data_IF_262700362734
#
_entry.id   IF_262700362734
#
_cell.length_a   1.000
_cell.length_b   1.000
_cell.length_c   1.000
_cell.angle_alpha   90.00
_cell.angle_beta   90.00
_cell.angle_gamma   90.00
#
_symmetry.space_group_name_H-M   'P 1'
#
loop_
_entity.id
_entity.type
_entity.pdbx_description
1 polymer ?
#
# COMPACT_ATOMS: atom_id res chain seq x y z
N UNK A 1 12.99 11.68 4.56
CA UNK A 1 11.73 12.31 3.72
C UNK A 1 12.07 11.55 2.35
N UNK A 2 10.80 11.65 1.81
CA UNK A 2 10.67 11.10 0.46
C UNK A 2 10.81 12.44 -0.43
N UNK A 3 11.93 12.89 -1.40
CA UNK A 3 12.40 13.73 -1.97
C UNK A 3 10.96 14.40 -2.95
N UNK A 4 10.30 13.44 -3.08
CA UNK A 4 9.10 13.87 -4.27
C UNK A 4 8.39 14.91 -3.25
N UNK A 5 7.50 14.89 -1.64
CA UNK A 5 6.82 15.73 -1.32
C UNK A 5 7.11 17.03 -0.94
N UNK A 6 8.25 17.27 -0.63
CA UNK A 6 8.74 18.35 -0.30
C UNK A 6 8.81 19.40 -1.85
N UNK A 7 9.17 18.46 -3.30
CA UNK A 7 9.31 19.11 -4.13
C UNK A 7 7.95 19.86 -4.39
N UNK A 8 6.81 18.64 -4.45
CA UNK A 8 5.73 18.78 -4.59
C UNK A 8 5.11 20.30 -4.09
N UNK A 9 5.54 20.70 -2.72
CA UNK A 9 5.04 21.56 -1.87
C UNK A 9 5.60 22.73 -2.13
N UNK A 10 6.93 22.28 -2.31
CA UNK A 10 7.56 23.87 -3.23
C UNK A 10 7.06 24.36 -4.80
N UNK A 11 6.19 23.31 -5.39
CA UNK A 11 5.79 23.43 -6.66
C UNK A 11 4.48 24.05 -5.93
N UNK A 12 3.78 23.21 -5.70
CA UNK A 12 2.29 24.28 -5.38
C UNK A 12 2.64 25.91 -4.09
N UNK A 13 3.36 26.12 -4.18
CA UNK A 13 3.55 27.36 -3.22
C UNK A 13 4.83 28.36 -4.19
N UNK A 14 4.64 27.39 -4.96
CA UNK A 14 5.38 28.81 -6.27
C UNK A 14 4.21 29.61 -7.15
N UNK A 15 3.24 28.73 -6.81
CA UNK A 15 1.77 29.70 -7.29
C UNK A 15 1.55 30.82 -6.27
N UNK A 16 1.93 31.07 -5.26
CA UNK A 16 1.94 32.08 -3.97
C UNK A 16 1.43 31.31 -2.76
N UNK A 17 1.37 32.50 -2.01
CA UNK A 17 1.80 32.50 -0.72
C UNK A 17 -0.19 32.04 -0.17
N UNK A 18 -0.31 30.70 0.44
CA UNK A 18 -1.05 29.58 0.78
C UNK A 18 -1.16 29.55 2.22
N UNK A 19 -2.61 30.08 2.86
CA UNK A 19 -3.06 29.42 4.18
C UNK A 19 -2.66 27.57 4.23
N UNK A 20 -2.31 27.23 5.43
CA UNK A 20 -1.89 25.90 5.59
C UNK A 20 -3.66 25.17 5.36
N UNK A 21 -4.46 25.86 5.67
CA UNK A 21 -5.65 24.48 5.58
C UNK A 21 -6.12 24.37 3.35
N UNK A 22 -6.04 25.68 3.31
CA UNK A 22 -5.67 25.58 1.92
C UNK A 22 -4.89 24.45 0.80
N UNK A 23 -3.37 24.81 1.49
CA UNK A 23 -2.37 24.36 0.96
C UNK A 23 -2.60 22.64 1.08
N UNK A 24 -2.96 22.17 2.48
CA UNK A 24 -3.52 20.70 2.57
C UNK A 24 -4.41 19.82 1.70
N UNK A 25 -5.55 21.02 1.81
CA UNK A 25 -6.67 20.51 0.28
C UNK A 25 -6.24 20.65 -0.86
N UNK A 26 -5.18 21.63 -1.32
CA UNK A 26 -5.25 21.24 -2.63
C UNK A 26 -3.71 20.08 -2.99
N UNK A 27 -3.24 19.86 -2.02
CA UNK A 27 -2.72 18.44 -1.67
C UNK A 27 -3.12 17.27 -2.04
N UNK A 28 -4.06 17.36 -1.47
CA UNK A 28 -5.21 16.14 -1.18
C UNK A 28 -5.83 16.16 -2.50
N UNK A 29 -6.42 16.96 -3.05
CA UNK A 29 -6.62 16.72 -4.93
C UNK A 29 -6.09 16.18 -5.97
N UNK A 30 -4.40 16.93 -5.59
CA UNK A 30 -3.23 16.35 -6.11
C UNK A 30 -2.89 14.96 -6.38
N UNK A 31 -3.18 14.47 -4.94
CA UNK A 31 -3.21 13.14 -4.52
C UNK A 31 -4.42 12.05 -5.12
N UNK A 32 -5.45 12.70 -4.80
CA UNK A 32 -6.80 12.02 -5.30
C UNK A 32 -6.56 11.73 -7.07
N UNK A 33 -6.61 12.73 -7.60
CA UNK A 33 -6.09 12.61 -9.33
C UNK A 33 -4.59 11.72 -9.15
N UNK A 34 -3.41 11.75 -8.90
CA UNK A 34 -2.30 10.66 -9.05
C UNK A 34 -3.25 9.18 -8.79
N UNK A 35 -3.97 9.10 -7.45
CA UNK A 35 -4.60 7.51 -6.86
C UNK A 35 -5.29 7.43 -7.91
N UNK A 36 -6.13 7.89 -8.02
CA UNK A 36 -7.45 7.81 -9.35
C UNK A 36 -6.78 7.18 -11.00
N UNK A 37 -5.68 7.71 -11.38
CA UNK A 37 -5.34 7.58 -12.32
C UNK A 37 -4.16 6.84 -12.17
N UNK A 38 -2.90 6.81 -11.63
CA UNK A 38 -1.92 5.84 -11.58
C UNK A 38 -2.11 4.91 -10.20
N UNK A 39 -2.71 5.08 -9.06
CA UNK A 39 -2.80 4.08 -8.30
C UNK A 39 -1.98 4.30 -6.84
N UNK A 40 -1.05 5.81 -6.69
CA UNK A 40 -0.42 6.14 -5.75
C UNK A 40 -0.68 7.45 -4.76
N UNK A 41 0.28 7.71 -3.91
CA UNK A 41 0.24 8.95 -3.46
C UNK A 41 1.42 9.46 -3.23
N UNK A 42 1.49 10.82 -2.98
CA UNK A 42 2.99 11.54 -2.55
C UNK A 42 2.72 11.47 -1.38
N UNK A 43 1.77 11.64 -0.76
CA UNK A 43 1.58 11.88 0.62
C UNK A 43 0.73 10.68 1.33
N UNK A 44 0.49 10.20 2.27
CA UNK A 44 -0.51 9.09 3.50
C UNK A 44 -1.55 10.48 3.84
N UNK A 45 -3.04 10.25 3.65
CA UNK A 45 -3.88 10.83 4.08
C UNK A 45 -4.93 9.80 4.92
N UNK A 46 -5.29 10.31 5.78
CA UNK A 46 -6.60 10.44 6.44
C UNK A 46 -7.31 11.02 6.74
N UNK A 47 -8.57 10.39 7.65
CA UNK A 47 -9.51 11.55 7.49
C UNK A 47 -9.57 12.15 9.18
N UNK A 48 -9.56 13.10 9.39
CA UNK A 48 -9.26 14.42 10.62
C UNK A 48 -10.51 14.82 11.13
N UNK A 49 -10.80 15.58 12.46
CA UNK A 49 -11.60 16.06 12.36
C UNK A 49 -12.21 17.26 11.46
N UNK A 50 -10.84 17.72 10.94
CA UNK A 50 -11.33 18.87 9.61
C UNK A 50 -11.22 18.63 8.22
N UNK A 51 -11.50 17.34 7.91
CA UNK A 51 -11.03 16.59 6.57
C UNK A 51 -10.04 15.56 6.31
N UNK A 52 -9.54 15.77 4.84
CA UNK A 52 -8.39 14.93 4.97
C UNK A 52 -6.90 15.78 5.55
N UNK A 53 -6.69 15.10 5.73
CA UNK A 53 -5.18 15.22 7.17
C UNK A 53 -3.83 14.80 6.35
N UNK A 54 -2.35 15.00 6.55
CA UNK A 54 -1.48 13.97 6.24
C UNK A 54 -0.34 14.72 7.39
N UNK A 55 -0.12 14.38 8.31
CA UNK A 55 1.57 14.45 9.10
C UNK A 55 2.29 14.57 8.17
N UNK A 56 2.42 14.28 6.85
CA UNK A 56 4.14 13.76 6.25
C UNK A 56 3.95 15.49 5.61
N UNK A 57 2.87 15.76 5.29
CA UNK A 57 3.10 17.41 5.08
C UNK A 57 3.65 18.00 5.87
N UNK A 58 3.25 18.12 6.98
CA UNK A 58 3.55 18.90 7.91
C UNK A 58 5.01 19.03 8.58
N UNK A 59 5.27 17.67 8.35
CA UNK A 59 6.93 17.52 8.45
C UNK A 59 7.86 17.91 7.44
N UNK A 60 7.15 17.87 6.24
CA UNK A 60 7.85 18.43 5.09
C UNK A 60 8.12 20.08 4.98
N UNK A 61 6.92 20.80 5.52
CA UNK A 61 7.07 22.31 6.14
C UNK A 61 7.92 22.06 6.64
N UNK A 62 8.02 21.82 8.23
CA UNK A 62 8.88 22.21 9.00
C UNK A 62 10.46 21.95 8.72
N UNK A 63 11.05 20.82 7.85
CA UNK A 63 12.28 20.56 7.03
C UNK A 63 12.09 22.13 5.89
N UNK A 64 11.72 21.83 5.50
CA UNK A 64 11.54 23.15 4.39
C UNK A 64 11.79 24.62 5.01
N UNK A 65 10.78 24.36 5.97
CA UNK A 65 11.62 26.04 6.99
C UNK A 65 12.42 26.09 7.97
N UNK A 66 13.10 24.98 8.71
CA UNK A 66 14.41 25.35 8.88
C UNK A 66 15.23 25.07 7.64
N UNK A 67 15.46 24.93 6.71
CA UNK A 67 16.48 24.85 5.37
C UNK A 67 16.19 26.16 4.71
N UNK A 68 15.27 26.73 5.15
CA UNK A 68 14.96 28.37 4.77
C UNK A 68 14.70 28.53 3.32
N UNK A 69 13.96 27.40 3.44
CA UNK A 69 13.27 27.40 1.97
C UNK A 69 11.83 27.72 1.95
N UNK A 70 11.00 27.88 3.14
CA UNK A 70 9.80 28.17 3.05
C UNK A 70 9.64 29.10 4.45
N UNK A 71 9.14 30.10 3.94
CA UNK A 71 8.42 30.93 5.25
C UNK A 71 6.98 30.86 6.21
N UNK A 72 6.54 30.48 7.51
CA UNK A 72 5.40 30.35 7.86
C UNK A 72 4.84 31.95 8.74
N UNK A 73 4.20 32.28 8.09
CA UNK A 73 3.66 33.00 8.61
C UNK A 73 2.21 33.38 9.06
N UNK A 74 1.96 34.01 10.22
CA UNK A 74 1.12 33.59 11.41
C UNK A 74 0.02 35.13 10.61
N UNK A 75 -0.95 34.43 10.30
CA UNK A 75 -2.07 35.99 9.92
C UNK A 75 -3.16 35.38 10.85
N UNK A 76 -3.67 37.23 11.34
CA UNK A 76 -5.09 37.18 12.01
C UNK A 76 -5.84 37.15 11.24
N UNK A 77 -7.08 36.46 11.28
CA UNK A 77 -7.79 36.06 10.43
C UNK A 77 -9.59 36.27 11.62
N UNK A 78 -10.24 37.16 11.94
CA UNK A 78 -11.04 37.24 12.72
C UNK A 78 -10.98 37.24 14.09
N UNK A 79 -11.53 35.74 14.76
CA UNK A 79 -10.69 36.44 16.40
C UNK A 79 -9.93 35.21 16.58
N UNK A 80 -9.51 34.42 15.24
CA UNK A 80 -8.09 33.34 14.96
C UNK A 80 -7.01 33.91 14.53
N UNK A 81 -6.37 32.83 14.43
CA UNK A 81 -4.85 32.89 13.59
C UNK A 81 -4.85 31.70 12.53
N UNK A 82 -4.19 32.07 11.42
CA UNK A 82 -3.93 31.26 10.68
C UNK A 82 -2.41 31.20 10.25
N UNK A 83 -1.92 29.91 9.91
CA UNK A 83 -0.76 30.23 9.56
C UNK A 83 -0.49 30.01 7.80
N UNK A 84 -0.24 30.72 7.03
CA UNK A 84 0.07 30.59 5.74
C UNK A 84 1.38 30.35 5.47
N UNK A 85 1.72 29.66 4.04
CA UNK A 85 3.14 29.36 4.24
C UNK A 85 3.68 29.98 2.56
N UNK A 86 4.67 30.34 2.31
CA UNK A 86 5.70 31.78 1.49
C UNK A 86 6.27 30.83 0.78
N UNK A 87 6.46 30.64 -0.35
CA UNK A 87 7.96 29.84 -0.85
C UNK A 87 9.26 31.15 -0.64
N UNK A 88 10.25 31.22 -0.60
CA UNK A 88 11.54 31.73 -0.87
C UNK A 88 11.53 31.56 -2.45
N UNK A 89 12.05 32.88 -2.99
CA UNK A 89 12.37 33.82 -4.17
C UNK A 89 13.53 32.25 -4.65
N UNK A 90 13.12 31.39 -5.63
CA UNK A 90 13.79 30.13 -6.31
C UNK A 90 12.97 29.80 -7.73
N UNK A 91 13.55 29.32 -8.27
CA UNK A 91 13.12 28.08 -9.02
C UNK A 91 12.34 27.14 -8.86
N UNK A 92 10.93 27.27 -9.56
CA UNK A 92 10.29 26.32 -9.22
C UNK A 92 10.94 24.91 -9.62
N UNK A 93 10.73 23.46 -8.59
CA UNK A 93 11.24 22.70 -8.77
C UNK A 93 10.67 21.85 -9.57
N UNK A 94 11.25 20.70 -10.70
CA UNK A 94 10.73 19.83 -11.72
C UNK A 94 10.35 18.98 -10.80
N UNK A 95 9.07 18.63 -11.27
CA UNK A 95 8.19 17.38 -10.68
C UNK A 95 8.23 16.17 -12.35
N UNK A 96 7.62 15.04 -11.72
CA UNK A 96 7.14 14.01 -12.12
C UNK A 96 6.18 14.29 -13.73
N UNK A 97 6.19 13.98 -14.84
CA UNK A 97 5.50 14.69 -15.64
C UNK A 97 3.33 14.98 -15.14
N UNK A 98 3.55 13.11 -14.44
CA UNK A 98 2.44 13.05 -13.81
C UNK A 98 1.78 13.52 -12.67
N UNK A 99 3.02 14.12 -12.16
CA UNK A 99 2.53 14.92 -10.63
C UNK A 99 2.42 16.31 -11.10
N UNK A 100 3.43 16.34 -12.30
CA UNK A 100 3.06 18.02 -12.50
C UNK A 100 1.66 17.81 -13.22
N UNK A 101 1.59 17.48 -13.91
CA UNK A 101 -0.01 16.99 -14.69
C UNK A 101 -1.42 17.40 -13.49
N UNK A 102 -1.04 16.60 -12.73
CA UNK A 102 -2.25 16.63 -10.96
C UNK A 102 -2.14 18.07 -10.96
N UNK A 103 -0.53 18.41 -10.35
CA UNK A 103 -0.74 19.65 -9.90
C UNK A 103 -1.35 20.97 -10.78
N UNK A 104 -0.68 21.25 -11.86
CA UNK A 104 -1.03 22.40 -13.08
C UNK A 104 -2.81 22.40 -13.04
N UNK A 105 -3.65 20.79 -12.88
CA UNK A 105 -4.97 20.68 -12.57
C UNK A 105 -5.43 21.16 -11.75
N UNK A 106 -4.97 21.03 -10.75
CA UNK A 106 -6.02 21.09 -9.23
C UNK A 106 -5.56 22.52 -8.97
N UNK A 107 -4.05 23.11 -9.24
CA UNK A 107 -3.64 24.78 -9.13
C UNK A 107 -4.61 25.28 -10.27
N UNK A 108 -5.17 25.21 -11.19
CA UNK A 108 -5.74 25.71 -12.29
C UNK A 108 -7.25 25.99 -11.74
N UNK A 109 -7.51 24.97 -11.19
CA UNK A 109 -9.54 24.96 -10.62
C UNK A 109 -9.28 26.03 -9.29
N UNK A 110 -8.05 25.87 -8.50
CA UNK A 110 -8.67 25.81 -6.77
C UNK A 110 -7.77 27.20 -6.34
N UNK A 111 -5.99 27.38 -7.08
CA UNK A 111 -5.88 28.49 -6.60
C UNK A 111 -6.12 29.69 -6.52
N UNK A 112 -7.26 29.80 -7.31
CA UNK A 112 -8.29 31.10 -6.74
C UNK A 112 -9.19 31.03 -6.77
N UNK A 113 -9.67 29.95 -6.09
CA UNK A 113 -10.82 30.05 -5.27
C UNK A 113 -10.73 30.31 -3.81
N UNK A 114 -12.21 30.43 -2.93
CA UNK A 114 -11.96 30.80 -2.10
C UNK A 114 -11.80 29.48 -1.12
N UNK A 115 -11.29 29.75 0.45
CA UNK A 115 -11.24 27.91 0.78
C UNK A 115 -12.79 28.01 1.26
N UNK A 116 -13.32 28.29 1.55
CA UNK A 116 -14.94 27.76 1.55
C UNK A 116 -15.55 26.83 0.69
N UNK A 117 -15.25 27.31 -0.71
CA UNK A 117 -15.71 26.87 -1.76
C UNK A 117 -15.06 25.39 -1.63
N UNK A 118 -13.46 25.40 -1.49
CA UNK A 118 -12.89 24.05 -1.87
C UNK A 118 -12.97 23.09 -0.84
N UNK A 119 -13.50 23.40 0.86
CA UNK A 119 -13.65 23.04 1.72
C UNK A 119 -15.27 22.41 1.09
N UNK A 120 -16.13 22.65 0.73
CA UNK A 120 -17.41 22.46 0.66
C UNK A 120 -17.20 21.22 -0.81
N UNK A 121 -16.19 21.19 -1.49
CA UNK A 121 -15.79 20.61 -2.63
C UNK A 121 -15.33 19.02 -2.35
N UNK A 122 -14.04 19.35 -1.14
CA UNK A 122 -13.40 18.21 -1.19
C UNK A 122 -14.25 17.15 0.06
N UNK A 123 -15.17 18.05 0.79
CA UNK A 123 -16.50 17.26 1.49
C UNK A 123 -17.16 16.59 0.75
N UNK A 124 -17.61 16.79 -0.18
CA UNK A 124 -18.74 16.31 -1.02
C UNK A 124 -18.21 15.01 -1.73
N UNK A 125 -16.58 15.21 -1.69
CA UNK A 125 -16.53 13.78 -2.30
C UNK A 125 -16.79 12.34 -1.80
N UNK A 126 -16.98 11.56 -2.21
CA UNK A 126 -17.20 10.00 -2.01
C UNK A 126 -16.63 9.55 -0.84
N UNK A 127 -14.92 9.48 -1.25
CA UNK A 127 -13.99 8.59 -0.57
C UNK A 127 -14.00 9.45 0.89
N UNK A 128 -14.07 11.53 0.79
CA UNK A 128 -14.32 11.68 2.37
C UNK A 128 -15.50 12.00 2.95
N UNK A 129 -16.44 11.77 2.50
CA UNK A 129 -18.14 11.69 2.79
C UNK A 129 -17.87 10.52 3.39
N UNK A 130 -17.70 9.51 2.90
CA UNK A 130 -18.25 7.93 3.59
C UNK A 130 -17.31 7.32 4.75
N UNK A 131 -15.80 8.07 4.91
CA UNK A 131 -14.66 7.79 5.58
C UNK A 131 -14.93 7.99 7.18
N UNK A 132 -14.85 6.90 7.89
CA UNK A 132 -14.88 7.25 9.36
C UNK A 132 -13.96 8.33 10.07
N UNK A 133 -13.84 8.90 11.03
CA UNK A 133 -12.45 9.49 11.73
C UNK A 133 -11.38 8.66 12.18
N UNK A 134 -10.12 8.78 10.97
CA UNK A 134 -8.92 8.28 11.68
C UNK A 134 -8.57 7.01 10.51
N UNK A 135 -9.84 6.71 9.88
CA UNK A 135 -9.35 6.25 8.50
C UNK A 135 -8.52 6.24 7.38
N UNK A 136 -7.59 6.00 6.85
CA UNK A 136 -7.25 6.20 5.66
C UNK A 136 -7.60 5.76 4.25
N UNK A 137 -7.54 7.23 3.39
CA UNK A 137 -8.04 7.89 2.24
C UNK A 137 -7.10 7.44 1.22
N UNK A 138 -7.66 7.59 0.17
CA UNK A 138 -7.23 7.44 -1.17
C UNK A 138 -6.44 6.05 -1.14
N UNK A 139 -6.96 5.06 -0.64
CA UNK A 139 -6.31 3.42 -0.59
C UNK A 139 -7.37 2.39 -0.94
N UNK A 140 -6.64 1.38 -1.31
CA UNK A 140 -7.40 0.53 -1.84
C UNK A 140 -6.75 -0.61 -0.98
N UNK A 141 -7.78 -0.62 0.52
CA UNK A 141 -7.81 -1.48 1.38
C UNK A 141 -7.38 -2.99 1.49
N UNK A 142 -8.15 -3.73 0.41
CA UNK A 142 -8.84 -4.94 -0.07
C UNK A 142 -7.49 -5.26 -0.51
N UNK A 143 -6.84 -4.27 -1.41
CA UNK A 143 -5.68 -5.16 -2.27
C UNK A 143 -4.42 -5.06 -1.47
N UNK A 144 -4.29 -4.12 -0.73
CA UNK A 144 -3.15 -4.04 0.11
C UNK A 144 -3.18 -5.02 1.37
N UNK A 145 -4.58 -5.75 1.68
CA UNK A 145 -4.56 -6.83 2.36
C UNK A 145 -4.12 -7.71 2.13
N UNK A 146 -4.60 -8.07 0.59
CA UNK A 146 -4.61 -9.07 0.05
C UNK A 146 -3.01 -9.70 0.05
N UNK A 147 -1.78 -7.99 -0.47
CA UNK A 147 -0.94 -8.25 -0.72
C UNK A 147 0.31 -8.52 0.71
N UNK A 148 -0.43 -7.51 1.76
CA UNK A 148 0.43 -8.08 2.81
C UNK A 148 0.04 -9.28 3.46
N UNK A 149 -1.25 -9.48 3.80
CA UNK A 149 -1.49 -11.21 4.09
C UNK A 149 -1.11 -12.22 3.23
N UNK A 150 -1.10 -12.39 2.42
CA UNK A 150 -0.65 -13.01 1.26
C UNK A 150 0.44 -13.57 0.41
N UNK A 151 1.35 -12.65 0.04
CA UNK A 151 2.62 -12.59 -0.31
C UNK A 151 3.05 -12.88 0.97
N UNK A 152 4.25 -14.11 0.54
CA UNK A 152 5.40 -15.15 1.40
C UNK A 152 4.39 -16.42 2.40
N UNK A 153 2.92 -16.39 1.93
CA UNK A 153 2.47 -17.34 2.82
C UNK A 153 2.59 -19.09 2.79
N UNK A 154 2.94 -19.12 0.83
CA UNK A 154 2.84 -20.92 0.51
C UNK A 154 4.67 -20.71 1.65
N UNK A 155 5.79 -19.31 1.48
CA UNK A 155 6.92 -19.68 1.66
C UNK A 155 7.28 -20.14 3.79
N UNK A 156 6.18 -19.29 3.96
CA UNK A 156 6.20 -19.72 5.46
C UNK A 156 5.52 -20.74 5.40
N UNK A 157 4.26 -21.59 5.20
CA UNK A 157 3.47 -22.50 5.41
C UNK A 157 4.65 -23.94 4.89
N UNK A 158 5.14 -23.83 3.90
CA UNK A 158 6.73 -24.73 3.55
C UNK A 158 7.72 -25.02 4.04
N UNK A 159 7.94 -23.68 4.58
CA UNK A 159 9.38 -23.27 5.51
C UNK A 159 9.73 -22.63 6.74
N UNK A 160 9.57 -23.39 7.42
CA UNK A 160 9.77 -22.75 8.99
C UNK A 160 10.95 -21.86 9.13
N UNK A 161 11.26 -20.44 9.13
CA UNK A 161 12.41 -19.86 9.00
C UNK A 161 12.50 -19.58 10.67
N UNK A 162 14.37 -19.49 10.21
CA UNK A 162 14.54 -19.84 11.90
C UNK A 162 14.54 -18.34 12.96
N UNK A 163 14.51 -17.38 11.89
CA UNK A 163 15.13 -15.96 12.37
C UNK A 163 13.32 -15.32 12.74
N UNK A 164 14.08 -14.79 13.90
CA UNK A 164 12.48 -13.95 14.29
C UNK A 164 11.82 -12.63 13.57
N UNK A 165 10.64 -12.77 12.93
CA UNK A 165 10.21 -11.87 11.75
C UNK A 165 10.18 -10.43 12.78
N UNK A 166 10.12 -9.29 12.04
CA UNK A 166 9.87 -8.07 13.26
C UNK A 166 8.47 -7.63 12.87
N UNK A 167 8.29 -7.25 14.85
CA UNK A 167 7.53 -7.54 15.35
C UNK A 167 5.89 -7.03 14.34
N UNK A 168 6.06 -6.00 13.19
CA UNK A 168 4.66 -5.70 12.26
C UNK A 168 4.64 -7.06 11.13
N UNK A 169 5.78 -7.75 10.91
CA UNK A 169 5.43 -9.25 9.83
C UNK A 169 5.06 -10.27 10.54
N UNK A 170 4.98 -10.13 12.38
CA UNK A 170 4.54 -10.93 12.76
C UNK A 170 2.65 -11.04 13.04
N UNK A 171 2.54 -9.64 12.99
CA UNK A 171 1.27 -9.57 13.01
C UNK A 171 0.33 -10.04 11.99
N UNK A 172 1.31 -9.52 10.77
CA UNK A 172 0.63 -10.00 9.54
C UNK A 172 0.74 -11.44 9.39
N UNK A 173 1.63 -12.06 9.59
CA UNK A 173 1.61 -14.01 9.95
C UNK A 173 0.76 -14.37 11.01
N UNK A 174 0.15 -13.71 11.93
CA UNK A 174 -1.07 -14.06 12.75
C UNK A 174 -2.27 -13.71 11.48
N UNK A 175 -2.62 -12.75 11.29
CA UNK A 175 -4.06 -12.11 10.39
C UNK A 175 -3.59 -13.45 9.69
N UNK A 176 -2.97 -13.49 8.64
CA UNK A 176 -2.61 -15.27 7.39
C UNK A 176 -2.92 -16.11 8.07
N UNK A 177 -2.78 -16.46 9.37
CA UNK A 177 -2.69 -17.86 9.95
C UNK A 177 -4.69 -17.97 10.45
N UNK A 178 -5.12 -17.01 10.42
CA UNK A 178 -6.38 -16.35 11.27
C UNK A 178 -7.01 -17.18 9.66
N UNK A 179 -7.13 -16.44 8.72
CA UNK A 179 -7.60 -16.16 7.20
C UNK A 179 -7.39 -17.57 6.45
N UNK A 180 -6.53 -18.68 6.86
CA UNK A 180 -6.19 -19.90 6.32
C UNK A 180 -6.91 -20.29 7.44
N UNK A 181 -7.23 -20.43 8.68
CA UNK A 181 -7.92 -21.09 9.49
C UNK A 181 -9.64 -21.01 8.81
N UNK A 182 -9.87 -19.83 8.81
CA UNK A 182 -11.10 -19.86 8.56
C UNK A 182 -11.74 -20.27 7.18
N UNK A 183 -10.33 -19.64 6.18
CA UNK A 183 -10.96 -20.42 4.76
C UNK A 183 -11.19 -21.87 5.12
N UNK A 184 -10.46 -22.77 5.84
CA UNK A 184 -10.48 -24.08 5.92
C UNK A 184 -11.62 -24.65 7.08
N UNK A 185 -12.11 -23.57 7.82
CA UNK A 185 -12.41 -23.56 8.95
C UNK A 185 -14.49 -24.35 8.38
N UNK A 186 -14.89 -24.68 6.84
CA UNK A 186 -15.47 -25.45 6.47
C UNK A 186 -15.56 -26.45 5.73
N UNK A 187 -16.40 -27.30 5.59
CA UNK A 187 -16.05 -28.35 4.92
C UNK A 187 -15.72 -28.10 2.92
N UNK A 188 -14.45 -27.08 2.82
CA UNK A 188 -14.32 -26.66 2.00
C UNK A 188 -13.64 -27.40 1.09
N UNK A 189 -14.23 -27.78 -0.17
CA UNK A 189 -13.38 -28.67 -1.04
C UNK A 189 -12.24 -28.03 -1.98
N UNK A 190 -11.22 -28.92 -1.95
CA UNK A 190 -10.51 -28.44 -2.87
C UNK A 190 -10.78 -27.49 -4.12
N UNK A 191 -11.11 -27.76 -4.89
CA UNK A 191 -11.89 -26.98 -5.81
C UNK A 191 -12.38 -25.59 -5.66
N UNK A 192 -12.45 -25.12 -4.42
CA UNK A 192 -13.12 -24.30 -3.54
C UNK A 192 -12.35 -23.43 -2.78
N UNK A 193 -11.11 -23.52 -2.84
CA UNK A 193 -10.49 -22.76 -1.19
C UNK A 193 -10.02 -21.62 -2.13
N UNK A 194 -9.77 -21.48 -3.38
CA UNK A 194 -8.96 -19.55 -4.04
C UNK A 194 -10.77 -19.25 -3.31
N UNK A 195 -11.85 -19.23 -3.64
CA UNK A 195 -12.98 -18.33 -3.43
C UNK A 195 -13.17 -18.32 -1.72
N UNK A 196 -13.06 -19.85 -0.96
CA UNK A 196 -12.83 -19.15 0.31
C UNK A 196 -12.06 -18.25 0.89
N UNK A 197 -10.70 -18.25 0.67
CA UNK A 197 -9.61 -17.47 0.83
C UNK A 197 -9.67 -16.33 0.64
N UNK A 198 -10.78 -15.60 -0.50
CA UNK A 198 -10.75 -14.44 -1.13
C UNK A 198 -11.81 -13.85 -0.07
N UNK A 199 -12.99 -14.60 0.02
CA UNK A 199 -13.86 -14.36 1.37
C UNK A 199 -13.27 -14.31 2.74
N UNK A 200 -12.61 -14.78 3.30
CA UNK A 200 -11.85 -14.77 4.53
C UNK A 200 -11.16 -13.50 4.52
N UNK A 201 -10.49 -13.30 3.38
CA UNK A 201 -9.26 -12.68 3.41
C UNK A 201 -10.22 -11.00 3.54
N UNK A 202 -11.15 -10.71 2.69
CA UNK A 202 -12.32 -9.42 2.96
C UNK A 202 -12.89 -9.14 4.24
N UNK A 203 -13.20 -10.05 5.36
CA UNK A 203 -13.72 -10.16 6.15
C UNK A 203 -12.20 -10.28 7.55
N UNK A 204 -11.17 -9.78 7.15
CA UNK A 204 -9.94 -9.65 7.90
C UNK A 204 -9.31 -8.58 6.81
N UNK A 205 -9.70 -7.67 6.16
CA UNK A 205 -9.04 -6.76 5.31
C UNK A 205 -9.10 -5.27 6.68
N UNK A 206 -10.17 -5.46 7.44
CA UNK A 206 -10.24 -3.96 8.21
C UNK A 206 -8.77 -4.40 9.88
N UNK A 207 -8.36 -5.19 10.04
CA UNK A 207 -7.25 -5.40 10.88
C UNK A 207 -6.01 -5.32 10.59
N UNK A 208 -5.89 -5.20 9.02
CA UNK A 208 -4.33 -4.68 8.51
C UNK A 208 -4.27 -3.42 8.59
N UNK A 209 -5.50 -2.46 8.34
CA UNK A 209 -5.05 -0.89 8.87
C UNK A 209 -4.37 -0.49 9.43
N UNK A 210 -4.06 -1.22 10.59
CA UNK A 210 -2.67 -0.58 11.78
C UNK A 210 -1.30 -1.02 11.41
N UNK A 211 -1.14 -2.31 10.79
CA UNK A 211 -0.15 -2.41 10.12
C UNK A 211 0.54 -1.51 9.09
N UNK A 212 -0.20 -1.02 8.36
CA UNK A 212 -0.20 -0.34 7.03
C UNK A 212 0.13 1.05 7.64
N UNK A 213 -0.44 1.84 8.95
CA UNK A 213 -0.32 2.62 8.99
C UNK A 213 1.12 2.91 9.87
N UNK A 214 1.69 1.88 10.48
CA UNK A 214 3.18 1.49 11.39
C UNK A 214 3.90 2.03 10.20
N UNK A 215 3.83 0.65 9.06
CA UNK A 215 4.92 0.98 7.97
C UNK A 215 4.71 2.32 7.53
N UNK A 216 3.65 2.91 7.09
CA UNK A 216 3.94 4.11 6.56
C UNK A 216 4.35 5.43 7.47
N UNK A 217 3.89 5.49 8.67
CA UNK A 217 4.77 6.23 9.78
C UNK A 217 6.29 5.84 9.74
N UNK A 218 6.56 4.81 9.52
CA UNK A 218 8.44 4.42 9.60
C UNK A 218 8.88 4.78 7.93
N UNK A 219 7.57 5.58 6.88
CA UNK A 219 7.98 6.47 5.89
C UNK A 219 8.00 4.81 4.12
N UNK A 220 7.69 4.06 4.92
CA UNK A 220 7.70 2.98 3.83
C UNK A 220 6.55 2.95 3.03
N UNK A 221 6.56 2.06 1.84
CA UNK A 221 5.34 1.80 1.21
C UNK A 221 4.83 0.04 1.78
N UNK A 222 3.34 -0.02 1.97
CA UNK A 222 3.21 -0.93 2.21
C UNK A 222 3.47 -2.17 1.09
N UNK A 223 3.12 -2.22 0.31
CA UNK A 223 3.30 -2.93 -1.01
C UNK A 223 4.71 -3.13 -1.39
N UNK A 224 5.51 -2.44 -1.45
CA UNK A 224 7.05 -2.47 -1.65
C UNK A 224 7.23 -3.42 -0.75
N UNK A 225 7.29 -2.87 0.54
CA UNK A 225 7.52 -3.63 1.97
C UNK A 225 7.08 -5.25 2.32
N UNK A 226 5.67 -5.44 1.44
CA UNK A 226 5.47 -6.64 1.46
C UNK A 226 6.33 -7.70 0.28
N UNK A 227 6.42 -7.06 -0.43
CA UNK A 227 7.09 -7.58 -1.98
C UNK A 227 8.22 -8.08 -1.40
N UNK A 228 9.45 -7.04 -0.95
CA UNK A 228 10.85 -7.16 -0.77
C UNK A 228 10.93 -8.43 0.84
N UNK A 229 10.06 -8.48 1.19
CA UNK A 229 9.94 -9.31 2.64
C UNK A 229 9.67 -10.50 1.54
N UNK A 230 8.77 -10.89 0.86
CA UNK A 230 8.45 -12.22 0.30
C UNK A 230 9.77 -12.49 -0.68
N UNK A 231 9.78 -11.37 -1.32
CA UNK A 231 11.74 -12.10 -2.04
C UNK A 231 12.63 -12.42 -1.37
N UNK A 232 13.04 -11.99 -0.23
CA UNK A 232 13.65 -12.56 0.56
C UNK A 232 13.34 -13.86 1.22
N UNK A 233 11.96 -14.37 1.81
CA UNK A 233 12.21 -15.06 2.24
C UNK A 233 12.06 -16.19 1.26
N UNK A 234 11.44 -16.15 -0.21
CA UNK A 234 11.51 -16.96 -1.15
C UNK A 234 12.68 -17.34 -1.42
N UNK A 235 14.24 -16.48 -1.70
CA UNK A 235 14.99 -17.00 -1.87
C UNK A 235 15.85 -17.95 -1.13
N UNK A 236 15.57 -17.65 0.20
CA UNK A 236 16.04 -18.68 1.68
C UNK A 236 15.16 -19.88 0.87
N UNK A 237 13.89 -19.88 1.34
CA UNK A 237 13.29 -21.18 0.70
C UNK A 237 13.52 -21.75 -0.75
N UNK A 238 14.10 -20.95 -1.49
CA UNK A 238 14.61 -21.74 -2.82
C UNK A 238 16.06 -22.19 -2.98
N UNK A 239 16.75 -21.66 -2.21
CA UNK A 239 18.29 -22.15 -1.74
C UNK A 239 17.77 -23.28 -1.06
N UNK A 240 17.08 -23.39 -0.11
CA UNK A 240 16.98 -24.62 0.64
C UNK A 240 15.81 -25.80 -0.06
N UNK A 241 15.71 -26.01 -1.26
CA UNK A 241 14.92 -27.02 -1.93
C UNK A 241 14.98 -28.31 -1.50
N UNK A 242 15.93 -28.47 -0.50
CA UNK A 242 15.73 -30.40 -0.15
C UNK A 242 14.67 -30.03 1.35
N UNK A 243 14.48 -29.62 1.60
CA UNK A 243 13.57 -29.75 2.99
C UNK A 243 12.24 -29.63 2.43
N UNK A 244 12.11 -29.42 0.97
CA UNK A 244 10.73 -29.68 0.55
C UNK A 244 10.20 -31.57 0.79
N UNK A 245 10.95 -32.30 0.96
CA UNK A 245 11.32 -33.59 0.73
C UNK A 245 10.65 -33.86 -0.98
N UNK A 246 10.63 -35.05 -0.56
CA UNK A 246 10.13 -36.24 -1.95
C UNK A 246 8.45 -36.39 -2.58
N UNK A 247 8.71 -37.05 -3.64
CA UNK A 247 7.58 -37.35 -4.48
C UNK A 247 6.88 -36.37 -5.18
N UNK A 248 6.01 -36.41 -6.13
CA UNK A 248 4.97 -35.33 -7.04
C UNK A 248 5.12 -33.81 -6.16
N UNK A 249 4.50 -34.12 -5.23
CA UNK A 249 3.62 -33.13 -4.37
C UNK A 249 5.47 -32.12 -4.05
N UNK A 250 6.23 -32.49 -3.75
CA UNK A 250 7.74 -31.73 -3.25
C UNK A 250 8.15 -31.11 -4.60
N UNK A 251 8.01 -31.91 -5.97
CA UNK A 251 8.62 -31.38 -7.14
C UNK A 251 7.46 -30.50 -7.53
N UNK A 252 6.37 -30.16 -7.57
CA UNK A 252 5.14 -29.12 -7.76
C UNK A 252 4.98 -28.04 -6.94
N UNK A 253 5.51 -28.08 -5.49
CA UNK A 253 6.04 -26.96 -4.31
C UNK A 253 7.42 -26.27 -5.28
N UNK A 254 7.79 -27.06 -5.47
CA UNK A 254 9.12 -26.36 -5.84
C UNK A 254 9.28 -25.62 -6.99
N UNK A 255 8.49 -25.93 -7.98
CA UNK A 255 7.55 -25.49 -9.19
C UNK A 255 7.03 -24.02 -9.18
N UNK A 256 6.10 -24.39 -8.08
CA UNK A 256 5.65 -23.10 -7.38
C UNK A 256 6.24 -22.01 -6.91
N UNK A 257 7.03 -22.35 -6.20
CA UNK A 257 8.65 -21.62 -5.04
C UNK A 257 8.91 -20.69 -6.41
N UNK A 258 9.90 -21.55 -7.02
CA UNK A 258 10.57 -20.74 -8.13
C UNK A 258 10.16 -19.76 -9.01
N UNK A 259 8.47 -20.25 -9.61
CA UNK A 259 8.07 -19.53 -10.22
C UNK A 259 7.31 -18.18 -9.56
N UNK A 260 7.16 -18.23 -8.25
CA UNK A 260 6.64 -16.78 -7.87
C UNK A 260 8.06 -16.48 -7.45
N UNK A 261 8.70 -16.73 -6.98
CA UNK A 261 10.33 -16.22 -6.87
C UNK A 261 10.97 -14.75 -8.22
N UNK A 262 10.67 -15.45 -9.37
CA UNK A 262 10.74 -15.04 -10.37
C UNK A 262 9.66 -13.87 -11.10
N UNK A 263 8.32 -13.96 -10.53
CA UNK A 263 7.35 -12.69 -10.58
C UNK A 263 7.21 -12.10 -9.58
N UNK A 264 8.20 -12.17 -8.34
CA UNK A 264 8.51 -11.36 -7.17
C UNK A 264 9.42 -10.20 -7.31
N UNK A 265 10.26 -11.12 -8.05
CA UNK A 265 11.50 -10.72 -8.67
C UNK A 265 11.30 -9.14 -9.48
N UNK A 266 10.85 -10.14 -10.54
CA UNK A 266 10.45 -9.40 -11.86
C UNK A 266 9.61 -7.90 -11.75
N UNK A 267 9.00 -7.89 -10.78
CA UNK A 267 7.63 -7.19 -10.30
C UNK A 267 8.53 -6.00 -9.20
N UNK A 268 9.12 -6.31 -8.30
CA UNK A 268 10.19 -5.61 -7.71
C UNK A 268 11.24 -4.76 -8.39
N UNK A 269 11.34 -5.68 -9.50
CA UNK A 269 12.15 -4.12 -10.63
C UNK A 269 11.63 -3.10 -10.70
N UNK A 270 10.10 -3.55 -11.00
CA UNK A 270 9.01 -2.43 -11.79
C UNK A 270 8.20 -1.61 -10.68
N UNK A 271 9.02 -1.57 -9.34
CA UNK A 271 8.64 -0.78 -8.03
C UNK A 271 10.02 -0.10 -7.85
N UNK A 272 9.90 1.41 -7.69
CA UNK A 272 11.14 2.03 -7.23
C UNK A 272 10.69 2.31 -5.93
N UNK A 273 9.90 3.03 -5.06
CA UNK A 273 10.12 3.44 -3.54
C UNK A 273 8.18 3.55 -3.60
N UNK A 274 7.83 3.22 -4.80
CA UNK A 274 6.46 2.81 -4.71
C UNK A 274 6.13 2.04 -5.83
N UNK A 275 5.01 1.43 -5.39
CA UNK A 275 4.45 -0.21 -6.95
C UNK A 275 3.90 0.95 -7.59
N UNK A 276 3.80 0.83 -8.64
CA UNK A 276 3.05 1.12 -9.92
C UNK A 276 1.32 0.11 -9.62
N UNK A 277 0.24 0.68 -9.78
CA UNK A 277 -0.98 0.19 -9.65
C UNK A 277 -1.36 -1.61 -10.36
N UNK A 278 -0.74 -1.46 -11.86
CA UNK A 278 -0.44 -2.61 -12.47
C UNK A 278 0.14 -2.99 -11.92
N UNK A 279 1.29 -3.09 -10.98
CA UNK A 279 1.98 -3.86 -10.21
C UNK A 279 1.22 -4.63 -9.33
N UNK A 280 0.75 -3.24 -8.49
CA UNK A 280 0.22 -4.15 -7.46
C UNK A 280 -1.04 -5.11 -7.33
N UNK A 281 -2.03 -5.11 -8.37
CA UNK A 281 -3.11 -5.16 -9.36
C UNK A 281 -2.69 -6.84 -9.45
N UNK A 282 -1.37 -7.32 -9.89
CA UNK A 282 -0.29 -8.47 -10.48
C UNK A 282 -0.16 -9.13 -9.06
N UNK A 283 0.47 -8.52 -8.24
CA UNK A 283 0.73 -8.90 -6.61
C UNK A 283 -0.05 -9.41 -6.04
N UNK A 284 -1.64 -8.69 -5.83
CA UNK A 284 -2.81 -9.28 -5.31
C UNK A 284 -3.45 -10.85 -5.69
N UNK A 285 -2.85 -10.44 -6.86
CA UNK A 285 -3.41 -12.31 -7.85
C UNK A 285 -2.75 -13.09 -7.62
N UNK A 286 -1.21 -12.77 -7.47
CA UNK A 286 -0.24 -13.81 -6.72
C UNK A 286 -0.41 -14.09 -5.43
N UNK A 287 -0.64 -13.22 -4.47
CA UNK A 287 -0.97 -13.34 -3.40
C UNK A 287 -2.32 -14.06 -2.58
N UNK A 288 -3.44 -14.31 -3.42
CA UNK A 288 -4.47 -14.90 -3.63
C UNK A 288 -4.21 -16.17 -3.58
N UNK A 289 -3.32 -16.58 -4.58
CA UNK A 289 -2.77 -17.94 -5.26
C UNK A 289 -1.75 -18.45 -4.08
N UNK A 290 -1.27 -17.67 -3.51
CA UNK A 290 -0.38 -18.24 -3.00
C UNK A 290 -0.88 -18.73 -1.81
N UNK A 291 -2.04 -17.66 -1.32
CA UNK A 291 -2.74 -18.41 0.16
C UNK A 291 -3.31 -19.47 -0.47
N UNK A 292 -4.00 -19.79 -1.50
CA UNK A 292 -4.62 -20.93 -1.82
C UNK A 292 -3.75 -21.85 -1.62
N UNK A 293 -2.31 -21.69 -2.08
CA UNK A 293 -1.10 -22.96 -2.20
C UNK A 293 -1.35 -23.32 -0.53
N UNK A 294 -1.04 -22.44 0.45
CA UNK A 294 -0.61 -22.36 1.83
C UNK A 294 -1.96 -23.17 2.33
N UNK A 295 -3.21 -22.76 1.72
CA UNK A 295 -4.21 -23.75 2.24
C UNK A 295 -4.40 -25.60 1.82
N UNK A 296 -3.51 -25.40 0.73
CA UNK A 296 -3.43 -26.80 0.19
C UNK A 296 -2.39 -27.64 0.77
N UNK A 297 -1.25 -26.55 1.44
CA UNK A 297 0.05 -27.61 2.00
C UNK A 297 -1.05 -28.03 3.73
N UNK A 298 -1.89 -27.21 3.94
CA UNK A 298 -2.41 -27.23 5.18
C UNK A 298 -3.44 -28.74 5.10
N UNK A 299 -3.98 -28.53 4.44
CA UNK A 299 -4.66 -29.79 3.44
C UNK A 299 -4.12 -31.26 3.83
N UNK A 300 -2.91 -31.21 2.91
CA UNK A 300 -2.00 -32.29 2.58
C UNK A 300 -1.46 -32.62 4.29
N UNK A 301 -1.20 -31.89 4.86
CA UNK A 301 -0.56 -32.02 6.60
C UNK A 301 -1.99 -32.64 7.21
N UNK A 302 -2.58 -32.36 7.15
CA UNK A 302 -3.96 -33.01 8.05
C UNK A 302 -4.38 -35.01 6.95
N UNK A 303 -3.83 -34.92 5.66
CA UNK A 303 -3.98 -36.21 5.32
C UNK A 303 -4.67 -36.10 4.16
N UNK A 304 -5.10 -34.62 3.34
CA UNK A 304 -6.04 -34.66 2.26
C UNK A 304 -5.12 -34.19 1.18
N UNK A 305 -4.67 -35.08 0.26
CA UNK A 305 -3.62 -35.29 -0.98
C UNK A 305 -4.78 -34.24 -2.29
N UNK A 306 -4.53 -33.07 -2.50
CA UNK A 306 -5.09 -32.46 -3.39
C UNK A 306 -4.02 -32.22 -4.62
N UNK A 307 -3.60 -32.99 -4.86
CA UNK A 307 -2.60 -32.82 -6.12
C UNK A 307 -2.42 -32.05 -7.19
N UNK A 308 -3.26 -32.44 -7.80
CA UNK A 308 -4.25 -31.91 -8.87
C UNK A 308 -4.70 -30.29 -9.16
N UNK A 309 -5.42 -29.71 -7.48
CA UNK A 309 -5.50 -28.33 -7.48
C UNK A 309 -4.27 -27.50 -7.19
N UNK A 310 -2.99 -28.11 -6.39
CA UNK A 310 -1.69 -27.54 -6.54
C UNK A 310 -1.37 -27.07 -8.10
N UNK A 311 -1.30 -28.14 -8.83
CA UNK A 311 -0.83 -27.88 -10.68
C UNK A 311 -1.87 -26.81 -11.07
N UNK A 312 -3.14 -26.43 -10.51
CA UNK A 312 -3.73 -25.59 -11.13
C UNK A 312 -3.34 -24.36 -10.99
N UNK A 313 -3.27 -24.44 -9.53
CA UNK A 313 -2.43 -22.84 -8.94
C UNK A 313 -1.24 -22.50 -9.37
N UNK A 314 -0.84 -23.48 -9.74
CA UNK A 314 0.94 -23.40 -10.21
C UNK A 314 0.72 -22.72 -11.41
N UNK A 315 -0.03 -23.41 -12.49
CA UNK A 315 -0.66 -22.63 -13.69
C UNK A 315 -1.29 -21.31 -14.06
N UNK A 316 -1.95 -21.04 -13.29
CA UNK A 316 -2.35 -19.70 -12.70
C UNK A 316 -1.63 -18.95 -12.24
N UNK A 317 -0.50 -19.13 -11.76
CA UNK A 317 0.71 -18.19 -11.38
C UNK A 317 1.65 -17.98 -12.53
N UNK A 318 1.56 -18.85 -13.55
CA UNK A 318 2.38 -18.28 -14.66
C UNK A 318 1.75 -17.51 -15.60
N UNK A 319 0.66 -17.80 -15.63
CA UNK A 319 -0.23 -16.98 -16.43
C UNK A 319 -0.76 -15.45 -16.00
N UNK A 320 -0.26 -15.12 -14.73
CA UNK A 320 -0.24 -13.81 -14.04
C UNK A 320 0.82 -12.77 -14.52
#
# INVERSE_FOLDING_TARGET
MRPLGARLIKYVLSRGEMPYAKLMKVLFLIDRHLYLRHGYTVFAWRLYKYGPFSSQVLDALSELEAEGRVEARVERRGDGYSVAYRLEPQAAPELPPEVKEAADRALAQWADKELGELIKHVYGLEEVREARPGALLLRDLEREAAILIGLGAAAEEAYRREEEPMPIFKRIAELRQRVLDDALGGEARADEISAAVSEALRRYTPYVEEAIKEIIEAGADPVKTALDNAVLEYSEAVEDGEALGEGEWAGKLYRLMVALFTKYTKISGECEATCPRSAAERLAKLANLELAAAALLRLRRSGREEAAELGRVIDEVFSV
#
